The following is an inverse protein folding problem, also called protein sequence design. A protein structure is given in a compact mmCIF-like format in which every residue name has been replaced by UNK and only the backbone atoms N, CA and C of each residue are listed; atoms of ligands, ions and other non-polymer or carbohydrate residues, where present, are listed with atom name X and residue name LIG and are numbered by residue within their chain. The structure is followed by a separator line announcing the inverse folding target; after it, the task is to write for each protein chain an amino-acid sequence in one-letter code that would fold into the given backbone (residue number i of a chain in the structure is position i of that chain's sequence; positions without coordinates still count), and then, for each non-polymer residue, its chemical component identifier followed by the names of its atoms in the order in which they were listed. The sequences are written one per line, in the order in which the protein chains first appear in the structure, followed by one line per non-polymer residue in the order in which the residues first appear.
data_IF_126769248988
#
_entry.id   IF_126769248988
#
_cell.length_a   1.000
_cell.length_b   1.000
_cell.length_c   1.000
_cell.angle_alpha   90.00
_cell.angle_beta   90.00
_cell.angle_gamma   90.00
#
_symmetry.space_group_name_H-M   'P 1'
#
loop_
_entity.id
_entity.type
_entity.pdbx_description
1 polymer ?
#
# COMPACT_ATOMS: atom_id res chain seq x y z
N UNK A 1 -8.70 46.27 27.74
CA UNK A 1 -7.78 45.77 26.72
C UNK A 1 -6.71 45.14 26.70
N UNK A 2 -6.37 43.86 25.82
CA UNK A 2 -5.65 43.15 26.13
C UNK A 2 -4.04 43.64 25.55
N UNK A 3 -3.46 43.84 25.97
CA UNK A 3 -2.17 44.45 25.59
C UNK A 3 -1.71 43.49 24.22
N UNK A 4 -1.39 43.94 23.23
CA UNK A 4 -0.40 43.61 22.34
C UNK A 4 0.95 42.81 22.36
N UNK A 5 1.52 41.18 22.21
CA UNK A 5 2.67 40.63 22.78
C UNK A 5 3.58 41.64 22.84
N UNK A 6 3.46 41.83 21.07
CA UNK A 6 4.45 43.14 20.46
C UNK A 6 5.10 44.76 21.37
N UNK A 7 4.14 44.78 22.11
CA UNK A 7 3.89 46.11 22.83
C UNK A 7 4.72 45.37 24.32
N UNK A 8 3.81 44.45 24.75
CA UNK A 8 4.88 43.58 26.00
C UNK A 8 5.98 43.94 25.54
N UNK A 9 6.56 42.97 24.55
CA UNK A 9 8.05 42.64 24.31
C UNK A 9 8.78 44.24 24.34
N UNK A 10 8.38 45.14 23.34
CA UNK A 10 8.95 46.45 23.56
C UNK A 10 8.94 47.04 24.97
N UNK A 11 7.71 47.32 26.30
CA UNK A 11 7.68 48.06 26.89
C UNK A 11 8.60 46.79 28.43
N UNK A 12 8.76 45.37 27.79
CA UNK A 12 9.35 44.92 28.99
C UNK A 12 10.79 45.21 28.46
N UNK A 13 11.45 45.28 27.69
CA UNK A 13 12.80 45.76 27.07
C UNK A 13 13.33 47.16 28.08
N UNK A 14 12.36 48.74 27.13
CA UNK A 14 12.18 49.70 27.79
C UNK A 14 12.49 49.72 29.01
N UNK A 15 11.50 48.97 30.30
CA UNK A 15 11.58 48.90 31.11
C UNK A 15 13.16 48.14 32.09
N UNK A 16 13.38 47.19 31.61
CA UNK A 16 15.11 46.77 31.78
C UNK A 16 15.90 47.66 31.51
N UNK A 17 16.12 48.44 30.32
CA UNK A 17 17.03 49.58 30.22
C UNK A 17 16.98 50.50 30.92
N UNK A 18 15.73 50.76 32.17
CA UNK A 18 15.63 51.61 33.26
C UNK A 18 16.29 50.90 34.53
N UNK A 19 16.50 49.91 34.62
CA UNK A 19 17.02 48.74 35.59
C UNK A 19 16.28 48.47 36.65
N UNK A 20 14.70 48.31 35.96
CA UNK A 20 13.47 47.85 36.38
C UNK A 20 14.10 46.07 36.90
N UNK A 21 13.68 45.42 38.15
CA UNK A 21 13.62 44.27 38.06
C UNK A 21 13.14 43.56 37.12
N UNK A 22 13.51 41.77 36.99
CA UNK A 22 12.54 41.23 35.74
C UNK A 22 10.96 40.95 36.46
N UNK A 23 11.37 40.75 37.62
CA UNK A 23 9.92 40.57 38.29
C UNK A 23 8.87 41.57 38.46
N UNK A 24 9.55 42.44 38.69
CA UNK A 24 8.18 43.73 38.76
C UNK A 24 7.75 43.49 37.12
N UNK A 25 9.04 43.77 36.11
CA UNK A 25 8.21 43.70 34.63
C UNK A 25 7.43 42.65 34.47
N UNK A 26 7.70 41.61 35.07
CA UNK A 26 6.84 40.62 34.54
C UNK A 26 5.05 40.69 35.55
N UNK A 27 5.39 41.02 36.37
CA UNK A 27 4.18 41.54 37.47
C UNK A 27 3.48 42.74 36.60
N UNK A 28 3.97 44.03 36.04
CA UNK A 28 3.22 44.88 35.42
C UNK A 28 2.84 44.48 34.45
N UNK A 29 3.48 43.58 33.51
CA UNK A 29 2.92 43.27 32.00
C UNK A 29 2.24 42.36 31.85
N UNK A 30 1.74 41.77 33.33
CA UNK A 30 1.11 39.83 33.31
C UNK A 30 1.72 39.16 32.53
N UNK A 31 2.70 38.78 32.73
CA UNK A 31 3.67 37.64 31.99
C UNK A 31 4.53 36.80 32.77
N UNK A 32 4.61 35.45 32.89
CA UNK A 32 5.87 34.68 33.67
C UNK A 32 7.29 35.65 33.58
N UNK A 33 7.89 35.44 34.67
CA UNK A 33 9.14 35.78 35.13
C UNK A 33 10.20 35.34 33.76
N UNK A 34 9.89 33.96 33.52
CA UNK A 34 10.61 33.16 32.69
C UNK A 34 10.62 33.52 31.47
N UNK A 35 9.47 34.25 30.88
CA UNK A 35 9.26 35.00 29.38
C UNK A 35 9.64 36.29 29.44
N UNK A 36 10.14 37.37 30.69
CA UNK A 36 10.46 38.28 30.56
C UNK A 36 12.22 37.99 29.98
N UNK A 37 12.43 37.20 30.73
CA UNK A 37 13.97 36.26 30.82
C UNK A 37 14.88 35.84 29.78
N UNK A 38 13.33 35.03 29.03
CA UNK A 38 13.60 34.80 27.62
C UNK A 38 13.99 35.92 26.46
N UNK A 39 12.75 37.37 26.69
CA UNK A 39 13.03 38.16 26.05
C UNK A 39 14.22 39.21 26.01
N UNK A 40 14.35 39.00 27.04
CA UNK A 40 15.39 39.90 27.00
C UNK A 40 17.07 39.88 26.51
N UNK A 41 17.07 38.28 27.45
CA UNK A 41 18.02 37.17 26.38
C UNK A 41 18.38 36.96 25.23
N UNK A 42 16.85 37.13 24.45
CA UNK A 42 17.40 37.31 22.67
C UNK A 42 17.20 38.40 22.23
N UNK A 43 16.72 39.41 23.18
CA UNK A 43 17.18 40.87 22.52
C UNK A 43 18.84 41.02 22.28
N UNK A 44 19.37 41.14 23.31
CA UNK A 44 20.77 41.35 23.83
C UNK A 44 21.78 40.27 22.69
N UNK A 45 21.17 39.01 22.71
CA UNK A 45 22.11 38.62 21.58
C UNK A 45 21.67 38.78 20.12
N UNK A 46 21.09 39.24 19.47
CA UNK A 46 20.15 39.85 18.43
C UNK A 46 21.20 40.74 17.47
N UNK A 47 21.17 40.65 16.72
CA UNK A 47 22.63 41.46 15.96
C UNK A 47 21.95 42.92 16.12
N UNK A 48 20.65 43.01 15.25
CA UNK A 48 19.43 44.27 15.45
C UNK A 48 19.03 44.25 16.73
N UNK A 49 19.71 43.62 17.64
CA UNK A 49 18.97 44.42 19.08
C UNK A 49 17.06 43.91 18.97
N UNK A 50 16.25 45.07 19.59
CA UNK A 50 14.85 44.57 19.82
C UNK A 50 14.66 44.74 18.64
N UNK A 51 14.76 45.70 17.33
CA UNK A 51 14.06 45.87 16.36
C UNK A 51 14.08 44.51 15.75
N UNK A 52 15.01 43.48 15.55
CA UNK A 52 15.53 42.59 15.12
C UNK A 52 15.20 41.34 15.70
N UNK A 53 14.98 41.95 17.13
CA UNK A 53 13.72 39.78 17.51
C UNK A 53 12.08 40.63 17.64
N UNK A 54 12.17 42.00 17.21
CA UNK A 54 10.62 41.87 16.97
C UNK A 54 10.05 41.79 16.02
N UNK A 55 10.83 41.72 14.69
CA UNK A 55 10.61 41.55 13.26
C UNK A 55 10.90 39.54 13.41
N UNK A 56 12.07 39.19 14.03
CA UNK A 56 11.98 37.32 14.24
C UNK A 56 10.94 36.86 14.97
N UNK A 57 10.21 37.31 15.87
CA UNK A 57 8.87 37.18 16.72
C UNK A 57 7.77 37.55 15.90
N UNK A 58 7.63 38.36 15.28
CA UNK A 58 6.66 38.70 14.18
C UNK A 58 6.69 37.32 13.32
N UNK A 59 7.32 37.22 12.83
CA UNK A 59 7.53 36.39 11.37
C UNK A 59 7.06 34.87 11.94
N UNK A 60 8.29 34.49 13.28
CA UNK A 60 7.57 33.08 13.85
C UNK A 60 6.04 33.01 14.12
N UNK A 61 5.12 33.62 14.46
CA UNK A 61 4.22 34.08 14.56
C UNK A 61 2.89 33.90 13.27
N UNK A 62 3.99 34.26 12.23
CA UNK A 62 2.75 34.20 11.09
C UNK A 62 2.41 32.84 10.90
N UNK A 63 1.16 32.00 11.69
CA UNK A 63 0.56 31.09 11.64
C UNK A 63 1.03 29.87 10.39
N UNK A 64 0.39 28.90 9.91
CA UNK A 64 0.76 27.60 9.76
C UNK A 64 0.67 28.55 7.95
N UNK A 65 1.55 28.40 7.37
CA UNK A 65 1.68 28.77 5.80
C UNK A 65 0.60 28.15 4.59
N UNK A 66 -0.30 28.94 4.07
CA UNK A 66 -1.53 28.51 3.42
C UNK A 66 -1.03 26.75 3.04
N UNK A 67 -1.98 25.93 2.62
CA UNK A 67 -1.44 24.42 2.47
C UNK A 67 -1.10 25.22 0.66
N UNK A 68 0.12 24.82 0.17
CA UNK A 68 0.64 25.13 -1.10
C UNK A 68 -0.74 24.66 -1.88
N UNK A 69 -1.19 25.12 -2.40
CA UNK A 69 -2.24 24.06 -3.63
C UNK A 69 -1.93 23.66 -4.87
N UNK A 70 -1.98 22.24 -4.74
CA UNK A 70 -1.70 21.12 -5.61
C UNK A 70 -2.36 21.64 -6.89
N UNK A 71 -1.21 21.76 -7.88
CA UNK A 71 -1.53 21.90 -9.01
C UNK A 71 -2.45 20.81 -9.70
N UNK A 72 -3.84 21.35 -10.69
CA UNK A 72 -4.70 20.42 -10.61
C UNK A 72 -4.66 19.25 -12.05
N UNK A 73 -3.37 20.05 -13.04
CA UNK A 73 -3.08 18.90 -13.54
C UNK A 73 -2.23 17.95 -12.86
N UNK A 74 -1.89 17.75 -11.72
CA UNK A 74 -1.01 17.09 -10.63
C UNK A 74 -2.43 15.85 -10.07
N UNK A 75 -3.73 16.86 -9.82
CA UNK A 75 -4.77 15.73 -9.41
C UNK A 75 -4.97 14.80 -10.50
N UNK A 76 -5.45 15.23 -11.49
CA UNK A 76 -6.26 14.76 -12.84
C UNK A 76 -4.94 13.48 -13.19
N UNK A 77 -3.56 13.72 -13.15
CA UNK A 77 -3.04 12.26 -13.03
C UNK A 77 -2.80 11.56 -11.98
N UNK A 78 -3.08 11.48 -11.15
CA UNK A 78 -3.32 11.23 -9.89
C UNK A 78 -4.42 10.30 -9.97
N UNK A 79 -5.72 10.69 -10.19
CA UNK A 79 -6.88 10.16 -9.96
C UNK A 79 -6.84 9.01 -11.50
N UNK A 80 -6.77 9.64 -13.35
CA UNK A 80 -6.28 8.94 -14.16
C UNK A 80 -5.62 7.79 -13.52
N UNK A 81 -4.39 7.43 -13.02
CA UNK A 81 -3.75 6.49 -12.74
C UNK A 81 -4.61 5.83 -11.73
N UNK A 82 -4.89 6.12 -10.53
CA UNK A 82 -5.90 5.36 -9.65
C UNK A 82 -6.80 4.48 -10.65
N UNK A 83 -7.88 5.30 -11.78
CA UNK A 83 -8.68 4.79 -12.53
C UNK A 83 -8.38 3.65 -13.63
N UNK A 84 -7.31 4.00 -14.09
CA UNK A 84 -6.57 3.16 -14.69
C UNK A 84 -5.99 1.92 -14.27
N UNK A 85 -5.50 1.71 -13.27
CA UNK A 85 -4.99 1.15 -12.59
C UNK A 85 -5.66 0.08 -11.38
N UNK A 86 -7.00 -0.05 -11.54
CA UNK A 86 -7.69 -0.54 -10.67
C UNK A 86 -7.86 -0.26 -9.32
N UNK A 87 -7.78 0.90 -9.10
CA UNK A 87 -7.92 1.46 -7.68
C UNK A 87 -6.56 1.25 -7.21
N UNK A 88 -5.30 1.23 -7.89
CA UNK A 88 -4.48 1.57 -7.09
C UNK A 88 -3.76 2.08 -5.72
N UNK A 89 -2.78 1.20 -5.04
CA UNK A 89 -2.40 1.78 -3.79
C UNK A 89 -1.24 3.30 -4.32
N UNK A 90 -0.94 4.23 -3.17
CA UNK A 90 -0.02 5.53 -3.46
C UNK A 90 0.98 5.05 -4.09
N UNK A 91 1.80 3.93 -3.18
CA UNK A 91 3.15 3.74 -3.74
C UNK A 91 3.00 3.47 -5.48
N UNK A 92 1.95 2.83 -5.77
CA UNK A 92 1.92 2.48 -7.37
C UNK A 92 1.74 3.83 -8.71
N UNK A 93 0.74 4.20 -7.89
CA UNK A 93 0.28 6.10 -8.28
C UNK A 93 2.08 6.69 -8.19
N UNK A 94 2.82 6.51 -7.30
CA UNK A 94 3.69 6.97 -7.38
C UNK A 94 4.91 6.83 -8.35
N UNK A 95 4.85 5.36 -8.46
CA UNK A 95 5.76 4.62 -9.52
C UNK A 95 5.19 5.33 -11.19
N UNK A 96 4.24 4.98 -11.14
CA UNK A 96 3.79 5.36 -12.45
C UNK A 96 3.57 7.59 -13.29
N UNK A 97 3.20 7.75 -12.01
CA UNK A 97 3.78 9.53 -12.45
C UNK A 97 5.31 9.72 -12.38
N UNK A 98 5.82 9.14 -11.78
CA UNK A 98 7.65 8.90 -12.24
C UNK A 98 7.90 8.45 -13.19
N UNK A 99 7.14 7.60 -13.61
CA UNK A 99 7.83 6.61 -15.27
C UNK A 99 6.81 7.54 -16.59
N UNK A 100 5.54 8.25 -16.44
CA UNK A 100 5.01 8.66 -17.40
C UNK A 100 5.02 10.54 -17.32
N UNK A 101 5.42 10.94 -16.12
CA UNK A 101 5.27 12.40 -16.40
C UNK A 101 6.45 12.68 -15.77
N UNK A 102 7.23 11.75 -15.19
CA UNK A 102 8.90 12.31 -14.27
C UNK A 102 8.22 13.60 -13.41
N UNK A 103 7.02 13.26 -12.07
CA UNK A 103 6.92 13.64 -11.19
C UNK A 103 7.36 12.38 -9.94
N UNK A 104 7.15 13.58 -8.59
CA UNK A 104 7.47 12.85 -7.33
C UNK A 104 7.14 13.52 -6.60
N UNK A 105 6.32 12.64 -5.91
CA UNK A 105 5.71 13.80 -4.83
C UNK A 105 5.41 12.34 -3.57
N UNK A 106 5.03 13.30 -2.43
CA UNK A 106 4.97 12.30 -1.08
C UNK A 106 3.65 11.28 -1.24
N UNK A 107 4.28 10.08 -0.71
CA UNK A 107 2.49 8.95 -0.91
C UNK A 107 1.26 9.43 0.36
N UNK A 108 2.05 10.27 1.34
CA UNK A 108 0.66 11.01 1.93
C UNK A 108 0.09 12.24 1.06
N UNK A 109 0.94 12.91 0.31
CA UNK A 109 -0.01 13.60 -0.61
C UNK A 109 -0.25 13.16 -1.38
N UNK A 110 -0.10 11.78 -1.88
CA UNK A 110 -1.30 11.12 -3.10
C UNK A 110 -2.48 11.26 -2.34
N UNK A 111 -2.42 10.68 -1.18
CA UNK A 111 -3.38 10.46 -0.65
C UNK A 111 -4.48 11.30 0.14
N UNK A 112 -4.24 12.53 0.08
CA UNK A 112 -3.98 13.99 0.53
C UNK A 112 -5.59 14.16 -1.07
N UNK A 113 -4.42 13.82 -2.13
CA UNK A 113 -5.44 14.39 -3.13
C UNK A 113 -6.60 13.30 -3.76
N UNK A 114 -6.28 11.98 -3.21
CA UNK A 114 -7.39 10.78 -3.33
C UNK A 114 -8.24 11.10 -2.29
N UNK A 115 -8.33 11.90 -1.44
CA UNK A 115 -9.61 11.86 -0.26
C UNK A 115 -10.19 13.09 -0.80
N UNK A 116 -9.91 13.55 -1.93
CA UNK A 116 -11.11 14.49 -2.32
C UNK A 116 -11.55 14.50 -3.49
N UNK A 117 -11.57 12.98 -3.98
CA UNK A 117 -12.36 12.52 -4.59
C UNK A 117 -13.03 10.91 -4.22
N UNK A 118 -12.64 10.31 -3.37
CA UNK A 118 -12.41 8.98 -3.22
C UNK A 118 -12.89 9.19 -1.48
N UNK A 119 -13.72 7.86 -1.39
CA UNK A 119 -13.72 8.13 0.19
C UNK A 119 -12.62 6.71 0.58
N UNK A 120 -11.59 7.33 1.59
CA UNK A 120 -10.50 6.52 1.74
C UNK A 120 -10.68 5.58 2.92
N UNK A 121 -10.94 4.97 3.37
CA UNK A 121 -11.57 3.89 4.01
C UNK A 121 -10.09 3.55 5.00
N UNK A 122 -9.78 3.68 6.24
CA UNK A 122 -8.32 3.60 6.70
C UNK A 122 -8.92 2.12 7.07
N UNK A 123 -7.93 1.30 6.52
CA UNK A 123 -8.11 -0.17 7.45
C UNK A 123 -7.78 0.08 9.10
N UNK A 124 -8.50 -0.39 10.27
CA UNK A 124 -7.83 -0.71 11.15
C UNK A 124 -7.04 -1.74 11.17
N UNK A 125 -5.64 -1.94 11.29
CA UNK A 125 -4.66 -2.75 11.39
C UNK A 125 -4.62 -3.38 12.73
N UNK A 126 -5.86 -4.44 13.25
CA UNK A 126 -5.77 -5.04 14.63
C UNK A 126 -4.13 -5.66 14.23
N UNK A 127 -3.67 -5.36 15.46
CA UNK A 127 -2.39 -6.54 15.64
C UNK A 127 -3.20 -7.79 16.14
N UNK A 128 -2.43 -8.87 15.29
CA UNK A 128 -2.75 -10.28 15.48
C UNK A 128 -1.44 -10.59 15.32
N UNK A 129 -1.19 -11.02 16.27
CA UNK A 129 0.58 -11.96 16.23
C UNK A 129 0.47 -12.79 14.89
N UNK A 130 1.47 -12.78 13.88
CA UNK A 130 0.94 -13.38 12.32
C UNK A 130 2.04 -14.34 12.73
N UNK A 131 1.59 -15.60 12.33
CA UNK A 131 2.41 -16.83 12.10
C UNK A 131 3.58 -16.37 11.28
N UNK A 132 4.68 -17.55 11.11
CA UNK A 132 5.72 -17.57 9.81
C UNK A 132 4.71 -17.48 8.31
N UNK A 133 5.72 -16.29 7.53
CA UNK A 133 5.26 -16.70 6.60
C UNK A 133 5.87 -17.52 5.43
N UNK A 134 5.65 -18.45 4.52
CA UNK A 134 6.47 -19.29 3.85
C UNK A 134 7.71 -18.29 2.84
N UNK A 135 8.82 -18.91 2.84
CA UNK A 135 9.83 -17.90 2.38
C UNK A 135 10.35 -18.62 1.03
N UNK A 136 10.48 -18.49 0.04
CA UNK A 136 11.48 -19.28 -1.09
C UNK A 136 12.42 -18.23 -1.82
N UNK A 137 13.90 -18.74 -2.00
CA UNK A 137 14.80 -18.41 -2.72
C UNK A 137 15.20 -18.25 -3.90
N UNK A 138 14.00 -19.08 -4.63
CA UNK A 138 14.51 -19.52 -6.41
C UNK A 138 12.75 -19.54 -7.11
N UNK A 139 13.10 -19.10 -8.11
CA UNK A 139 11.03 -19.26 -8.90
C UNK A 139 11.20 -21.04 -8.10
N UNK A 140 9.97 -20.98 -8.26
CA UNK A 140 9.25 -22.84 -8.68
C UNK A 140 9.66 -23.76 -7.06
N UNK A 141 10.58 -22.83 -6.64
CA UNK A 141 10.62 -23.44 -5.01
C UNK A 141 9.33 -23.96 -4.26
N UNK A 142 8.37 -22.81 -4.43
CA UNK A 142 7.01 -22.97 -3.62
C UNK A 142 6.04 -22.53 -4.38
N UNK A 143 4.80 -23.55 -5.01
CA UNK A 143 3.78 -22.88 -5.49
C UNK A 143 2.41 -22.94 -4.74
N UNK A 144 2.26 -22.42 -4.46
CA UNK A 144 0.32 -22.48 -3.52
C UNK A 144 -0.40 -22.19 -4.31
N UNK A 145 -1.65 -23.34 -4.33
CA UNK A 145 -2.81 -23.61 -4.94
C UNK A 145 -4.09 -23.02 -4.15
N UNK A 146 -5.18 -22.76 -4.80
CA UNK A 146 -6.03 -22.05 -3.86
C UNK A 146 -7.32 -22.35 -4.95
N UNK A 147 -8.47 -22.04 -4.17
CA UNK A 147 -9.97 -21.62 -5.54
C UNK A 147 -10.55 -21.25 -4.82
N UNK A 148 -11.35 -20.21 -6.06
CA UNK A 148 -12.24 -19.36 -5.53
C UNK A 148 -14.04 -19.36 -6.71
N UNK A 149 -14.15 -19.80 -5.29
CA UNK A 149 -16.09 -19.78 -5.43
C UNK A 149 -16.78 -18.54 -6.09
N UNK A 150 -17.36 -18.84 -7.27
CA UNK A 150 -17.72 -17.91 -8.06
C UNK A 150 -19.27 -18.05 -8.52
N UNK A 151 -19.86 -19.34 -7.65
CA UNK A 151 -21.22 -20.00 -7.88
C UNK A 151 -20.83 -20.99 -9.00
N UNK A 152 -21.70 -20.90 -9.81
CA UNK A 152 -21.66 -22.38 -10.79
C UNK A 152 -20.21 -22.34 -11.43
N UNK A 153 -19.51 -21.40 -11.06
CA UNK A 153 -18.07 -21.57 -11.76
C UNK A 153 -16.97 -21.63 -10.71
N UNK A 154 -15.70 -21.79 -10.89
CA UNK A 154 -14.74 -22.07 -9.68
C UNK A 154 -13.32 -21.58 -10.55
N UNK A 155 -12.72 -20.48 -9.96
CA UNK A 155 -11.63 -20.22 -10.40
C UNK A 155 -10.29 -20.94 -9.48
N UNK A 156 -9.63 -21.80 -10.09
CA UNK A 156 -8.42 -22.56 -9.77
C UNK A 156 -7.39 -21.32 -9.65
N UNK A 157 -6.52 -21.44 -8.71
CA UNK A 157 -5.19 -20.05 -8.87
C UNK A 157 -4.46 -21.03 -8.58
N UNK A 158 -3.12 -20.38 -9.28
CA UNK A 158 -1.87 -20.56 -8.53
C UNK A 158 -0.85 -19.57 -8.33
N UNK A 159 0.41 -19.57 -7.49
CA UNK A 159 1.15 -19.02 -7.28
C UNK A 159 2.64 -19.37 -7.01
N UNK A 160 3.42 -18.68 -7.78
CA UNK A 160 5.26 -19.14 -6.81
C UNK A 160 5.07 -18.28 -6.48
N UNK A 161 5.77 -18.37 -5.22
CA UNK A 161 5.88 -17.04 -3.74
C UNK A 161 7.35 -16.51 -4.22
N UNK A 162 7.98 -16.91 -5.11
CA UNK A 162 9.52 -16.10 -5.32
C UNK A 162 9.20 -15.15 -6.21
N UNK A 163 8.64 -15.56 -7.65
CA UNK A 163 8.49 -14.86 -8.74
C UNK A 163 7.54 -14.00 -8.92
N UNK A 164 5.81 -14.37 -8.07
CA UNK A 164 4.41 -13.65 -8.28
C UNK A 164 4.21 -14.26 -9.63
N UNK A 165 4.69 -15.12 -10.10
CA UNK A 165 4.27 -15.26 -11.58
C UNK A 165 3.14 -16.74 -11.04
N UNK A 166 1.70 -16.20 -11.61
CA UNK A 166 0.43 -16.66 -11.92
C UNK A 166 -0.14 -17.83 -12.60
N UNK A 167 -1.24 -18.45 -11.83
CA UNK A 167 -2.11 -18.69 -13.29
C UNK A 167 -3.68 -18.85 -12.80
N UNK A 168 -4.72 -18.77 -13.32
CA UNK A 168 -5.61 -18.60 -12.95
C UNK A 168 -6.77 -20.23 -14.26
N UNK A 169 -7.05 -21.18 -13.93
CA UNK A 169 -8.09 -21.78 -14.79
C UNK A 169 -9.56 -21.69 -14.15
N UNK A 170 -10.36 -21.74 -15.16
CA UNK A 170 -11.89 -21.32 -14.66
C UNK A 170 -12.40 -23.37 -14.66
N UNK A 171 -13.21 -23.93 -14.05
CA UNK A 171 -13.74 -24.38 -14.32
C UNK A 171 -15.15 -25.11 -13.24
N UNK A 172 -15.99 -25.93 -13.90
CA UNK A 172 -17.43 -25.86 -13.91
C UNK A 172 -18.00 -26.52 -12.63
N UNK A 173 -17.02 -27.12 -11.91
CA UNK A 173 -17.20 -28.09 -10.62
C UNK A 173 -15.74 -27.84 -9.71
N UNK A 174 -15.96 -27.82 -8.30
CA UNK A 174 -14.97 -28.27 -7.23
C UNK A 174 -14.38 -29.97 -7.06
N UNK A 175 -14.59 -30.33 -7.92
CA UNK A 175 -13.51 -32.05 -7.81
C UNK A 175 -12.75 -32.14 -8.05
N UNK A 176 -12.01 -33.22 -8.12
CA UNK A 176 -10.30 -33.68 -7.61
C UNK A 176 -9.67 -34.04 -9.10
N UNK A 177 -10.99 -34.28 -10.38
CA UNK A 177 -11.18 -34.34 -11.60
C UNK A 177 -10.83 -33.19 -11.98
N UNK A 178 -10.94 -31.85 -12.01
CA UNK A 178 -11.05 -30.47 -12.47
C UNK A 178 -9.75 -29.72 -11.02
N UNK A 179 -9.54 -30.13 -10.37
CA UNK A 179 -8.02 -29.94 -10.18
C UNK A 179 -6.66 -30.58 -10.67
N UNK A 180 -7.15 -31.98 -10.95
CA UNK A 180 -6.28 -32.60 -12.10
C UNK A 180 -5.79 -31.84 -13.00
N UNK A 181 -6.73 -31.18 -13.73
CA UNK A 181 -6.88 -30.82 -15.20
C UNK A 181 -6.07 -29.80 -14.70
N UNK A 182 -6.79 -28.87 -14.05
CA UNK A 182 -5.90 -27.43 -13.13
C UNK A 182 -4.35 -27.30 -13.05
N UNK A 183 -3.96 -28.66 -12.64
CA UNK A 183 -2.70 -28.74 -12.31
C UNK A 183 -2.05 -28.90 -13.66
N UNK A 184 -2.69 -30.17 -14.24
CA UNK A 184 -2.05 -30.34 -15.84
C UNK A 184 -1.82 -29.09 -16.38
N UNK A 185 -2.58 -28.04 -16.90
CA UNK A 185 -2.68 -26.86 -17.68
C UNK A 185 -1.36 -25.67 -16.88
N UNK A 186 -1.93 -25.59 -16.17
CA UNK A 186 -1.33 -24.89 -15.20
C UNK A 186 0.58 -25.00 -14.92
N UNK A 187 0.70 -26.56 -14.89
CA UNK A 187 2.32 -27.04 -14.87
C UNK A 187 2.89 -26.30 -16.30
N UNK A 188 2.29 -27.29 -17.39
CA UNK A 188 3.06 -26.74 -18.65
C UNK A 188 2.82 -25.44 -19.15
N UNK A 189 1.76 -24.88 -18.68
CA UNK A 189 1.57 -23.46 -19.05
C UNK A 189 2.54 -22.60 -18.57
N UNK A 190 2.89 -22.45 -17.36
CA UNK A 190 3.23 -21.36 -16.34
C UNK A 190 4.87 -21.92 -15.74
N UNK A 191 4.60 -23.16 -15.15
CA UNK A 191 5.39 -23.19 -14.35
C UNK A 191 6.62 -24.29 -14.85
N UNK A 192 6.53 -24.78 -16.20
CA UNK A 192 7.94 -25.32 -16.93
C UNK A 192 8.11 -27.13 -15.88
N UNK A 193 6.95 -27.48 -15.52
CA UNK A 193 6.74 -29.30 -15.36
C UNK A 193 7.14 -28.98 -14.15
N UNK A 194 7.56 -28.14 -13.55
CA UNK A 194 8.36 -28.44 -11.93
C UNK A 194 7.93 -27.32 -11.41
N UNK A 195 8.00 -28.31 -10.11
CA UNK A 195 8.29 -26.86 -8.72
C UNK A 195 8.91 -28.35 -7.38
N UNK A 196 9.39 -27.58 -6.50
CA UNK A 196 10.33 -28.01 -5.27
C UNK A 196 9.17 -28.69 -4.32
N UNK A 197 7.85 -27.85 -4.52
CA UNK A 197 7.00 -27.82 -3.48
C UNK A 197 5.67 -27.09 -4.02
N UNK A 198 4.62 -27.92 -3.68
CA UNK A 198 3.17 -27.71 -4.17
C UNK A 198 2.15 -27.43 -2.88
N UNK A 199 1.92 -26.67 -2.54
CA UNK A 199 1.21 -26.47 -1.23
C UNK A 199 -0.42 -25.91 -1.75
N UNK A 200 -1.42 -26.42 -0.72
CA UNK A 200 -3.17 -26.33 -1.02
C UNK A 200 -3.69 -26.62 0.19
N UNK A 201 -4.53 -26.00 -0.04
CA UNK A 201 -5.65 -25.76 1.56
C UNK A 201 -6.28 -27.36 2.05
N UNK A 202 -6.04 -28.05 0.72
CA UNK A 202 -6.43 -29.59 0.95
C UNK A 202 -8.48 -29.82 0.91
N UNK A 203 -8.89 -28.87 0.21
CA UNK A 203 -9.83 -28.84 -0.48
C UNK A 203 -10.56 -30.47 -0.95
N UNK A 204 -11.55 -30.41 -1.05
CA UNK A 204 -11.86 -31.71 -2.20
C UNK A 204 -11.65 -31.97 -2.85
N UNK A 205 -10.86 -30.95 -4.01
CA UNK A 205 -10.24 -30.60 -5.35
C UNK A 205 -9.09 -30.90 -5.63
N UNK A 206 -7.91 -30.84 -4.42
CA UNK A 206 -6.84 -31.58 -3.65
C UNK A 206 -7.05 -32.64 -3.73
N UNK A 207 -7.46 -33.65 -3.59
CA UNK A 207 -7.51 -34.83 -3.15
C UNK A 207 -7.42 -36.35 -4.34
N UNK A 208 -7.40 -37.12 -4.24
CA UNK A 208 -7.57 -38.47 -4.86
C UNK A 208 -6.98 -38.04 -6.29
N UNK A 209 -7.49 -37.88 -7.57
CA UNK A 209 -6.72 -37.70 -8.49
C UNK A 209 -5.50 -36.46 -8.80
N UNK A 210 -6.35 -34.96 -7.91
CA UNK A 210 -5.46 -34.59 -8.34
C UNK A 210 -4.06 -35.14 -7.20
N UNK A 211 -4.08 -35.58 -6.48
CA UNK A 211 -2.83 -36.01 -5.55
C UNK A 211 -1.82 -37.11 -5.97
N UNK A 212 -2.57 -37.73 -6.57
CA UNK A 212 -2.06 -39.08 -8.09
C UNK A 212 -1.28 -37.99 -8.69
N UNK A 213 -1.63 -37.16 -9.23
CA UNK A 213 -1.23 -36.36 -10.30
C UNK A 213 0.35 -35.44 -10.03
N UNK A 214 -0.13 -34.56 -9.00
CA UNK A 214 1.13 -34.19 -7.92
C UNK A 214 2.58 -34.35 -8.18
N UNK A 215 2.57 -35.76 -8.26
CA UNK A 215 4.09 -35.97 -7.92
C UNK A 215 5.03 -36.14 -9.31
N UNK A 216 4.03 -35.91 -10.64
CA UNK A 216 4.51 -35.74 -11.93
C UNK A 216 4.95 -34.80 -11.93
N UNK A 217 4.96 -33.41 -11.17
CA UNK A 217 5.10 -32.00 -11.48
C UNK A 217 5.78 -31.51 -9.81
N UNK A 218 5.82 -32.06 -9.42
CA UNK A 218 6.38 -31.05 -7.32
C UNK A 218 7.18 -32.47 -6.67
N UNK A 219 8.32 -32.55 -6.46
CA UNK A 219 9.21 -33.18 -5.42
C UNK A 219 8.37 -33.65 -4.29
N UNK A 220 7.80 -32.57 -3.71
CA UNK A 220 6.98 -32.56 -2.21
C UNK A 220 5.30 -31.93 -2.32
N UNK A 221 4.85 -32.37 -2.11
CA UNK A 221 3.65 -31.20 -1.67
C UNK A 221 2.54 -31.69 -0.01
N UNK A 222 2.27 -30.51 -0.18
CA UNK A 222 1.95 -30.06 1.68
C UNK A 222 0.61 -29.74 1.53
N UNK A 223 -0.20 -30.15 2.39
CA UNK A 223 -1.50 -29.47 2.92
C UNK A 223 -1.18 -28.59 4.12
N UNK A 224 -1.83 -27.12 3.83
CA UNK A 224 -1.84 -25.94 5.01
C UNK A 224 -2.57 -26.75 6.31
N UNK A 225 -2.21 -26.44 7.48
CA UNK A 225 -2.65 -26.67 8.82
C UNK A 225 -3.92 -25.85 8.51
N UNK A 226 -5.12 -26.17 8.94
CA UNK A 226 -5.93 -25.35 9.51
C UNK A 226 -5.94 -24.49 10.38
N UNK A 227 -5.88 -23.45 10.78
CA UNK A 227 -5.67 -21.90 11.67
C UNK A 227 -4.98 -21.22 11.40
N UNK A 228 -3.99 -21.47 10.56
CA UNK A 228 -2.35 -21.01 10.27
C UNK A 228 -2.88 -20.44 9.39
N UNK A 229 -3.21 -18.95 9.65
CA UNK A 229 -3.46 -17.85 8.22
C UNK A 229 -2.59 -17.64 7.65
N UNK A 230 -1.14 -17.51 8.16
CA UNK A 230 -0.07 -17.11 6.82
C UNK A 230 0.50 -17.97 6.00
N UNK A 231 -0.07 -19.61 6.22
CA UNK A 231 0.94 -20.53 5.29
C UNK A 231 0.38 -20.38 3.71
N UNK A 232 -0.60 -19.49 4.11
CA UNK A 232 -1.17 -19.39 1.74
C UNK A 232 -1.46 -17.89 1.96
N UNK A 233 -0.53 -17.12 2.46
CA UNK A 233 -0.72 -15.61 2.64
C UNK A 233 -0.60 -14.94 1.02
N UNK A 234 0.24 -15.62 0.14
CA UNK A 234 0.94 -15.12 -1.42
C UNK A 234 -0.17 -15.63 -1.66
N UNK A 235 -1.27 -16.97 -2.03
CA UNK A 235 -2.02 -17.25 -2.69
C UNK A 235 -3.91 -16.57 -2.16
N UNK A 236 -3.81 -16.36 -1.04
CA UNK A 236 -4.44 -15.16 -0.76
C UNK A 236 -4.36 -13.56 -0.77
N UNK A 237 -3.47 -13.15 -1.31
CA UNK A 237 -3.02 -11.91 -1.95
C UNK A 237 -3.08 -11.39 -3.13
N UNK A 238 -3.13 -13.04 -4.09
CA UNK A 238 -3.06 -13.31 -5.68
C UNK A 238 -5.10 -13.25 -5.70
N UNK A 239 -5.54 -13.74 -4.83
CA UNK A 239 -7.11 -14.17 -4.83
C UNK A 239 -7.36 -13.26 -4.55
N UNK A 240 -7.24 -11.97 -3.44
CA UNK A 240 -7.74 -10.45 -4.00
C UNK A 240 -7.40 -10.24 -4.54
N UNK A 241 -6.24 -10.21 -5.70
CA UNK A 241 -6.26 -9.41 -6.74
C UNK A 241 -7.10 -9.72 -7.95
N UNK A 242 -7.29 -11.02 -8.05
CA UNK A 242 -8.46 -11.84 -8.95
C UNK A 242 -9.54 -11.08 -8.86
N UNK A 243 -9.96 -11.09 -7.68
CA UNK A 243 -11.54 -10.60 -7.53
C UNK A 243 -11.54 -9.02 -7.10
N UNK A 244 -10.63 -8.53 -7.21
CA UNK A 244 -10.82 -6.76 -7.28
C UNK A 244 -10.33 -6.42 -9.07
N UNK A 245 -9.24 -7.19 -9.84
CA UNK A 245 -8.75 -6.44 -10.61
C UNK A 245 -9.07 -7.23 -12.12
N UNK A 246 -10.00 -8.53 -11.98
CA UNK A 246 -10.46 -9.56 -12.64
C UNK A 246 -11.67 -9.92 -12.90
N UNK A 247 -12.26 -10.66 -11.52
CA UNK A 247 -13.61 -11.45 -12.07
C UNK A 247 -14.40 -10.71 -10.85
N UNK A 248 -13.86 -9.68 -10.39
CA UNK A 248 -14.85 -9.38 -9.22
C UNK A 248 -15.89 -10.23 -8.14
N UNK A 249 -16.77 -9.85 -7.31
CA UNK A 249 -17.54 -10.23 -6.49
C UNK A 249 -18.83 -11.10 -7.21
N UNK A 250 -18.97 -10.90 -8.12
CA UNK A 250 -20.56 -12.04 -8.78
C UNK A 250 -20.17 -13.06 -8.90
N UNK A 251 -21.28 -13.74 -9.04
CA UNK A 251 -21.52 -14.95 -9.40
C UNK A 251 -21.74 -15.38 -10.60
N UNK A 252 -21.30 -16.12 -11.21
CA UNK A 252 -21.62 -16.64 -12.66
C UNK A 252 -21.77 -17.78 -12.93
N UNK A 253 -22.25 -17.88 -14.20
CA UNK A 253 -23.04 -18.96 -14.80
C UNK A 253 -22.28 -20.16 -15.88
N UNK A 254 -22.31 -21.62 -15.82
CA UNK A 254 -21.33 -22.57 -15.94
C UNK A 254 -21.20 -21.87 -18.20
N UNK A 255 -22.33 -21.57 -18.21
CA UNK A 255 -22.50 -20.95 -19.68
C UNK A 255 -21.39 -19.68 -20.14
N UNK A 256 -20.58 -18.93 -19.17
CA UNK A 256 -20.01 -18.06 -19.12
C UNK A 256 -18.50 -18.13 -19.47
N UNK A 257 -18.55 -19.46 -18.96
CA UNK A 257 -17.05 -19.91 -18.83
C UNK A 257 -15.75 -19.23 -19.71
N UNK A 258 -16.84 -19.81 -21.44
CA UNK A 258 -15.57 -19.11 -22.49
C UNK A 258 -15.52 -17.68 -22.43
N UNK A 259 -16.42 -17.00 -22.61
CA UNK A 259 -16.10 -15.23 -22.28
C UNK A 259 -15.02 -15.24 -20.70
N UNK A 260 -15.59 -15.64 -19.72
CA UNK A 260 -14.76 -15.20 -18.25
C UNK A 260 -13.00 -15.89 -18.79
N UNK A 261 -12.97 -16.73 -19.53
CA UNK A 261 -11.46 -17.20 -20.03
C UNK A 261 -10.74 -15.89 -20.48
N UNK A 262 -11.65 -15.48 -21.65
CA UNK A 262 -10.88 -14.96 -22.12
C UNK A 262 -10.35 -13.58 -21.50
N UNK A 263 -11.40 -13.17 -20.69
CA UNK A 263 -11.34 -12.21 -19.09
C UNK A 263 -9.79 -12.22 -18.24
N UNK A 264 -9.96 -13.32 -17.96
CA UNK A 264 -9.04 -14.04 -17.35
C UNK A 264 -7.16 -14.05 -17.93
N UNK A 265 -7.51 -14.57 -19.38
CA UNK A 265 -6.29 -14.23 -20.14
C UNK A 265 -5.78 -13.05 -20.06
N UNK A 266 -6.35 -11.99 -20.59
CA UNK A 266 -6.16 -10.60 -21.01
C UNK A 266 -5.69 -9.92 -19.07
N UNK A 267 -5.92 -10.41 -18.22
CA UNK A 267 -6.06 -9.84 -16.96
C UNK A 267 -4.74 -10.26 -16.62
N UNK A 268 -4.38 -12.23 -16.95
CA UNK A 268 -3.40 -12.51 -16.80
C UNK A 268 -1.55 -11.91 -17.52
N UNK A 269 -2.11 -11.58 -18.81
CA UNK A 269 -0.97 -10.46 -19.43
C UNK A 269 -0.55 -9.64 -18.83
N UNK A 270 -1.76 -8.49 -18.48
CA UNK A 270 -1.36 -7.34 -17.69
C UNK A 270 -0.72 -7.74 -16.41
N UNK A 271 -1.30 -9.10 -15.55
CA UNK A 271 -0.90 -8.91 -14.26
C UNK A 271 0.80 -9.28 -14.74
N UNK A 272 1.40 -10.27 -15.41
CA UNK A 272 2.84 -10.81 -15.81
C UNK A 272 3.42 -9.47 -16.45
N UNK A 273 2.87 -8.75 -17.35
CA UNK A 273 4.22 -7.49 -18.07
C UNK A 273 4.24 -6.41 -17.95
N UNK A 274 2.48 -5.54 -17.00
CA UNK A 274 2.54 -4.62 -16.88
C UNK A 274 1.97 -3.95 -15.73
N UNK A 275 1.25 -5.34 -14.53
CA UNK A 275 1.33 -4.69 -13.46
C UNK A 275 2.42 -4.52 -12.53
N UNK A 276 2.66 -3.20 -11.77
CA UNK A 276 3.88 -3.07 -11.05
C UNK A 276 3.71 -4.03 -9.56
N UNK A 277 4.52 -4.96 -8.95
CA UNK A 277 4.70 -5.40 -7.36
C UNK A 277 5.21 -4.85 -6.68
N UNK A 278 5.19 -4.55 -5.62
CA UNK A 278 5.97 -3.59 -4.30
C UNK A 278 6.74 -4.21 -4.20
N UNK A 279 6.68 -5.91 -3.70
CA UNK A 279 7.63 -7.14 -3.21
C UNK A 279 8.51 -7.36 -4.38
N UNK A 280 8.40 -7.17 -5.14
CA UNK A 280 9.21 -7.50 -6.36
C UNK A 280 10.20 -5.74 -7.09
N UNK A 281 10.03 -4.72 -6.31
CA UNK A 281 10.63 -3.35 -6.80
C UNK A 281 10.38 -2.66 -7.51
N UNK A 282 8.62 -2.95 -7.77
CA UNK A 282 7.63 -2.10 -9.20
C UNK A 282 8.07 -2.95 -9.97
N UNK A 283 8.59 -3.80 -10.09
CA UNK A 283 8.40 -5.16 -11.68
C UNK A 283 7.36 -5.21 -11.45
N UNK A 284 6.97 -5.76 -12.74
CA UNK A 284 6.09 -6.87 -13.31
C UNK A 284 6.78 -8.74 -12.97
N UNK A 285 5.79 -9.43 -12.69
CA UNK A 285 6.42 -10.85 -12.68
C UNK A 285 7.31 -11.45 -14.02
N UNK A 286 7.02 -10.93 -15.22
CA UNK A 286 7.67 -11.61 -16.35
C UNK A 286 7.76 -9.71 -16.74
N UNK A 287 9.45 -9.72 -16.87
CA UNK A 287 10.17 -8.31 -17.30
C UNK A 287 10.28 -8.83 -18.62
N UNK A 288 9.17 -8.44 -19.92
CA UNK A 288 10.16 -8.74 -21.25
C UNK A 288 11.83 -7.71 -21.30
N UNK A 289 12.33 -8.38 -21.33
CA UNK A 289 14.05 -8.23 -21.64
C UNK A 289 14.25 -7.30 -22.73
#
# INVERSE_FOLDING_TARGET
MDMNQLTKISLAWEMYAQNVPKSHIAQRLQVQRETVHIWIARITTNPNGLLGFLDEYSRAKRGPRPKRQVDAILKRWVWSIREREMDCCGQKILYFLKKEHNVTISVPKIYEILAEKYVIKSKWKKYHKRGPVPVASKPREVIQMDTLDFGELFAFTAVDIYSREADIVLRPSLISHDGAVFLDTTMRRRFNLHSELIQSDGGPEFKDEFRRKVGKYSDRYRVSAPYKKNEQSYIESFNRTVRKECLGWAKYKKKQIKQLTDVVNVFLERYHYHRPHISLGMKPPLERG
#
